data_IF_476734745669
#
_entry.id   IF_476734745669
#
_cell.length_a   1.000
_cell.length_b   1.000
_cell.length_c   1.000
_cell.angle_alpha   90.00
_cell.angle_beta   90.00
_cell.angle_gamma   90.00
#
_symmetry.space_group_name_H-M   'P 1'
#
loop_
_entity.id
_entity.type
_entity.pdbx_description
1 polymer ?
#
# COMPACT_ATOMS: atom_id res chain seq x y z
N UNK A 1 12.95 -7.26 7.81
CA UNK A 1 13.50 -6.95 6.25
C UNK A 1 12.61 -5.52 5.96
N UNK A 2 12.31 -4.62 7.01
CA UNK A 2 11.53 -3.70 6.31
C UNK A 2 12.72 -2.16 6.41
N UNK A 3 12.72 -1.46 5.06
CA UNK A 3 13.41 -0.55 5.09
C UNK A 3 12.88 0.76 5.47
N UNK A 4 11.49 0.86 5.64
CA UNK A 4 11.23 1.77 6.86
C UNK A 4 9.79 1.53 6.41
N UNK A 5 9.35 2.14 7.52
CA UNK A 5 8.06 2.43 7.61
C UNK A 5 6.60 3.00 6.44
N UNK A 6 6.05 2.11 5.82
CA UNK A 6 5.37 3.20 4.53
C UNK A 6 4.00 3.10 4.60
N UNK A 7 3.54 2.79 6.01
CA UNK A 7 2.20 3.22 6.54
C UNK A 7 1.86 4.98 6.68
N UNK A 8 2.55 5.65 6.98
CA UNK A 8 2.29 7.33 6.85
C UNK A 8 1.98 7.68 5.44
N UNK A 9 2.96 7.37 3.92
CA UNK A 9 2.48 7.20 3.04
C UNK A 9 0.97 6.47 2.41
N UNK A 10 1.11 5.46 2.77
CA UNK A 10 -0.31 4.80 2.37
C UNK A 10 -1.45 5.58 2.89
N UNK A 11 -1.24 6.11 4.35
CA UNK A 11 -2.47 6.97 5.09
C UNK A 11 -2.55 8.42 4.28
N UNK A 12 -1.69 9.09 3.99
CA UNK A 12 -1.43 10.28 3.13
C UNK A 12 -2.40 10.06 1.71
N UNK A 13 -1.91 9.07 1.36
CA UNK A 13 -2.50 8.69 0.03
C UNK A 13 -4.10 8.77 -0.31
N UNK A 14 -4.08 7.47 1.05
CA UNK A 14 -5.92 7.97 1.06
C UNK A 14 -6.77 8.93 1.03
N UNK A 15 -5.65 9.57 2.41
CA UNK A 15 -6.44 11.25 2.58
C UNK A 15 -6.54 12.20 1.39
N UNK A 16 -5.68 12.10 0.63
CA UNK A 16 -5.72 12.64 -0.61
C UNK A 16 -6.46 11.90 -1.62
N UNK A 17 -6.68 10.84 -1.80
CA UNK A 17 -8.04 10.35 -2.82
C UNK A 17 -9.03 10.70 -2.30
N UNK A 18 -9.68 10.24 -0.74
CA UNK A 18 -10.57 11.07 0.22
C UNK A 18 -10.99 12.68 0.03
N UNK A 19 -9.98 13.38 -0.40
CA UNK A 19 -9.82 14.73 -0.59
C UNK A 19 -10.44 15.12 -1.64
N UNK A 20 -10.45 14.25 -3.33
CA UNK A 20 -10.82 14.39 -4.42
C UNK A 20 -11.35 13.91 -5.07
N UNK A 21 -12.49 13.14 -3.36
CA UNK A 21 -13.61 12.25 -4.36
C UNK A 21 -14.81 12.63 -5.29
N UNK A 22 -14.85 13.90 -4.75
CA UNK A 22 -16.22 14.18 -5.86
C UNK A 22 -15.64 15.16 -7.14
N UNK A 23 -14.13 14.85 -6.82
CA UNK A 23 -13.78 15.80 -8.41
C UNK A 23 -13.43 15.14 -9.36
N UNK A 24 -12.50 13.48 -8.83
CA UNK A 24 -12.09 12.65 -10.01
C UNK A 24 -13.16 12.05 -10.44
N UNK A 25 -13.05 11.81 -12.06
CA UNK A 25 -14.10 11.02 -12.64
C UNK A 25 -13.00 9.82 -12.77
N UNK A 26 -13.21 8.87 -12.52
CA UNK A 26 -11.96 8.18 -13.23
C UNK A 26 -12.48 7.01 -14.60
N UNK A 27 -12.36 6.53 -15.38
CA UNK A 27 -12.67 5.17 -15.84
C UNK A 27 -12.71 3.67 -15.48
N UNK A 28 -12.41 3.56 -14.41
CA UNK A 28 -12.18 2.75 -13.35
C UNK A 28 -11.54 2.77 -12.58
N UNK A 29 -11.78 2.23 -10.97
CA UNK A 29 -10.64 1.78 -9.87
C UNK A 29 -9.69 2.01 -9.65
N UNK A 30 -8.91 2.83 -9.31
CA UNK A 30 -7.56 2.94 -9.25
C UNK A 30 -6.87 2.31 -7.97
N UNK A 31 -6.03 1.11 -8.28
CA UNK A 31 -4.97 0.96 -6.95
C UNK A 31 -3.35 0.91 -6.75
N UNK A 32 -3.50 2.00 -5.30
CA UNK A 32 -2.29 2.41 -5.11
C UNK A 32 -1.86 1.57 -3.65
N UNK A 33 -0.59 1.01 -3.58
CA UNK A 33 -0.14 0.19 -2.81
C UNK A 33 1.89 0.21 -2.17
N UNK A 34 1.74 0.14 -1.32
CA UNK A 34 2.91 0.11 -0.54
C UNK A 34 3.56 -0.94 -0.05
N UNK A 35 4.87 -1.70 -0.33
CA UNK A 35 5.43 -2.29 0.53
C UNK A 35 6.41 -1.62 1.05
N UNK A 36 6.81 -2.36 2.58
CA UNK A 36 7.90 -1.58 3.56
C UNK A 36 9.22 -2.57 3.20
N UNK A 37 9.53 -3.75 2.14
CA UNK A 37 10.39 -4.36 2.18
C UNK A 37 10.39 -5.30 0.80
N UNK A 38 11.14 -5.53 0.12
CA UNK A 38 11.86 -5.76 -1.21
C UNK A 38 10.77 -7.17 -1.41
N UNK A 39 10.49 -7.93 -0.27
CA UNK A 39 9.76 -9.23 -0.36
C UNK A 39 8.27 -8.79 -0.97
N UNK A 40 8.04 -7.39 -1.69
CA UNK A 40 6.67 -7.09 -1.86
C UNK A 40 5.83 -7.75 -1.49
N UNK A 41 5.39 -7.55 -0.07
CA UNK A 41 4.44 -7.84 1.07
C UNK A 41 3.10 -7.52 0.83
N UNK A 42 3.09 -6.19 -0.16
CA UNK A 42 1.50 -5.98 -0.47
C UNK A 42 1.25 -5.59 -2.26
N UNK A 43 2.24 -6.86 -2.50
CA UNK A 43 1.80 -7.11 -4.06
C UNK A 43 2.08 -6.06 -4.92
N UNK A 44 2.56 -5.26 -4.75
CA UNK A 44 2.96 -3.43 -5.35
C UNK A 44 3.53 -4.01 -7.27
N UNK A 45 3.94 -5.10 -7.41
CA UNK A 45 4.56 -5.35 -8.96
C UNK A 45 3.26 -5.55 -9.93
N UNK A 46 2.23 -6.11 -9.22
CA UNK A 46 0.87 -6.16 -9.86
C UNK A 46 -0.94 -4.92 -9.53
N UNK A 47 -0.17 -3.90 -8.98
CA UNK A 47 -0.85 -2.65 -8.86
C UNK A 47 -1.25 -1.80 -9.62
N UNK A 48 -2.13 -1.02 -10.04
CA UNK A 48 -1.78 -0.07 -11.40
C UNK A 48 -0.70 0.82 -10.56
N UNK A 49 -0.38 1.21 -9.46
CA UNK A 49 1.02 1.87 -8.75
C UNK A 49 1.41 1.48 -7.44
N UNK A 50 3.23 0.67 -7.68
CA UNK A 50 3.17 -0.03 -6.66
C UNK A 50 4.72 0.85 -6.08
N UNK A 51 4.47 0.93 -4.95
CA UNK A 51 5.88 1.68 -4.50
C UNK A 51 6.09 0.35 -3.29
N UNK A 52 7.66 0.20 -3.76
CA UNK A 52 8.56 -0.45 -2.78
C UNK A 52 9.55 0.17 -2.13
N UNK A 53 9.33 0.20 -0.91
CA UNK A 53 10.55 1.00 0.04
C UNK A 53 12.00 0.81 -0.10
N UNK A 54 13.12 1.47 -0.31
CA UNK A 54 13.96 1.32 -0.53
C UNK A 54 15.45 2.59 0.59
N UNK A 55 16.35 2.06 0.46
CA UNK A 55 17.49 3.06 1.35
C UNK A 55 18.42 3.52 0.24
N UNK A 56 18.27 4.95 0.08
CA UNK A 56 19.56 5.51 -1.29
C UNK A 56 20.76 6.46 -0.19
N UNK A 57 21.46 6.04 0.57
CA UNK A 57 22.56 7.14 1.18
C UNK A 57 21.72 7.32 2.87
N UNK A 58 21.05 5.94 3.30
CA UNK A 58 20.23 6.24 4.72
C UNK A 58 19.06 7.12 4.41
N UNK A 59 18.43 7.20 3.30
CA UNK A 59 17.49 8.32 2.84
C UNK A 59 15.96 7.28 2.14
N UNK A 60 14.88 7.54 2.79
CA UNK A 60 13.78 6.85 1.79
C UNK A 60 13.55 6.94 0.37
N UNK A 61 13.47 5.88 -0.21
CA UNK A 61 13.11 6.54 -1.90
C UNK A 61 12.39 5.27 -2.04
N UNK A 62 11.84 4.79 -3.19
CA UNK A 62 10.46 4.09 -3.56
C UNK A 62 11.23 3.36 -5.11
N UNK A 63 11.11 2.27 -5.22
CA UNK A 63 11.16 1.65 -6.46
C UNK A 63 9.42 1.67 -6.71
N UNK A 64 9.40 2.30 -8.06
CA UNK A 64 8.19 2.47 -8.04
C UNK A 64 7.58 1.10 -9.72
N UNK A 65 6.45 0.88 -9.62
CA UNK A 65 6.15 0.00 -10.50
C UNK A 65 4.48 0.42 -11.41
N UNK A 66 4.48 0.36 -12.24
CA UNK A 66 2.93 1.03 -13.18
C UNK A 66 2.51 0.31 -13.70
N UNK A 67 1.27 0.52 -14.20
CA UNK A 67 -0.06 -0.51 -15.05
C UNK A 67 0.51 -2.09 -14.94
N UNK A 68 0.49 -3.12 -13.73
CA UNK A 68 0.00 -4.02 -13.09
C UNK A 68 -1.03 -4.23 -13.35
N UNK A 69 -1.54 -5.64 -12.82
CA UNK A 69 -2.68 -5.91 -12.23
C UNK A 69 -2.82 -7.20 -12.48
N UNK A 70 -3.68 -8.00 -11.78
CA UNK A 70 -4.70 -9.50 -12.22
C UNK A 70 -5.55 -9.44 -12.89
N UNK A 71 -6.83 -10.32 -12.22
CA UNK A 71 -7.95 -10.63 -13.20
C UNK A 71 -7.69 -11.11 -14.60
N UNK A 72 -8.52 -10.82 -15.94
CA UNK A 72 -8.51 -11.28 -17.43
C UNK A 72 -7.00 -11.52 -17.25
N UNK A 73 -6.69 -9.95 -17.88
CA UNK A 73 -5.21 -9.90 -18.29
C UNK A 73 -4.02 -9.70 -17.57
N UNK A 74 -3.89 -10.33 -16.81
CA UNK A 74 -2.81 -10.50 -15.60
C UNK A 74 -1.32 -10.13 -16.18
N UNK A 75 -0.54 -8.67 -15.84
CA UNK A 75 0.23 -8.07 -16.05
C UNK A 75 1.41 -7.42 -14.71
N UNK A 76 2.41 -7.83 -14.62
CA UNK A 76 3.26 -7.01 -13.90
C UNK A 76 3.58 -5.53 -14.48
N UNK A 77 3.82 -4.74 -13.16
CA UNK A 77 4.01 -3.05 -13.72
C UNK A 77 5.62 -3.38 -14.07
N UNK A 78 5.64 -1.84 -15.04
CA UNK A 78 6.55 -1.62 -15.49
C UNK A 78 7.92 -1.08 -14.20
N UNK A 79 8.36 -1.59 -13.77
CA UNK A 79 9.55 -0.66 -13.28
C UNK A 79 10.01 0.57 -13.60
N UNK A 80 10.28 1.44 -13.28
CA UNK A 80 10.98 3.05 -13.42
C UNK A 80 12.32 2.32 -13.21
N UNK A 81 13.35 3.50 -14.08
CA UNK A 81 14.89 3.01 -13.66
C UNK A 81 15.14 3.48 -12.59
N UNK A 82 14.94 4.74 -11.94
CA UNK A 82 15.45 4.99 -10.58
C UNK A 82 14.49 5.32 -9.59
N UNK A 83 14.73 5.11 -8.84
CA UNK A 83 14.05 5.17 -7.42
C UNK A 83 13.32 6.44 -7.18
N UNK A 84 12.34 7.11 -6.70
CA UNK A 84 11.85 8.01 -6.00
C UNK A 84 12.34 8.40 -4.83
N UNK A 85 12.58 9.93 -4.21
CA UNK A 85 12.37 10.35 -2.81
C UNK A 85 11.29 9.65 -2.41
N UNK A 86 11.01 9.11 -1.11
CA UNK A 86 9.89 8.73 -1.05
C UNK A 86 8.96 9.88 -0.61
N UNK A 87 9.31 11.34 -0.30
CA UNK A 87 8.48 12.29 0.23
C UNK A 87 7.69 12.78 -1.44
N UNK A 88 8.03 12.19 -2.46
CA UNK A 88 7.41 12.71 -3.57
C UNK A 88 6.49 11.78 -4.29
N UNK A 89 6.32 10.93 -3.47
CA UNK A 89 4.98 9.74 -4.09
C UNK A 89 3.82 10.27 -3.88
N UNK A 90 3.28 11.28 -3.58
CA UNK A 90 2.05 11.56 -3.65
C UNK A 90 2.04 12.14 -5.29
N UNK A 91 2.97 13.01 -5.52
CA UNK A 91 3.04 14.00 -7.08
C UNK A 91 3.12 12.59 -8.54
N UNK A 92 3.55 11.29 -7.97
CA UNK A 92 3.50 10.37 -8.76
C UNK A 92 1.82 9.26 -9.05
N UNK A 93 1.40 9.33 -7.90
CA UNK A 93 0.16 9.20 -7.49
C UNK A 93 -1.25 10.41 -8.59
N UNK A 94 -0.56 11.41 -8.30
CA UNK A 94 -1.49 12.65 -8.37
C UNK A 94 -1.44 12.19 -10.39
N UNK A 95 -0.31 12.48 -10.89
CA UNK A 95 0.66 11.83 -12.18
C UNK A 95 -0.51 10.83 -12.67
N UNK A 96 -0.03 9.47 -12.04
CA UNK A 96 -1.22 8.46 -12.51
C UNK A 96 -2.40 8.95 -12.83
N UNK A 97 -2.88 9.31 -11.52
CA UNK A 97 -4.27 9.64 -11.68
C UNK A 97 -4.89 10.45 -13.17
N UNK A 98 -3.89 11.55 -12.98
CA UNK A 98 -4.60 12.45 -14.02
C UNK A 98 -4.37 12.00 -15.66
N UNK A 99 -3.05 10.92 -15.71
CA UNK A 99 -2.90 10.59 -17.00
C UNK A 99 -3.82 9.21 -17.06
N UNK A 100 -4.58 8.60 -16.09
CA UNK A 100 -5.99 7.59 -16.14
C UNK A 100 -6.89 8.25 -16.44
N UNK A 101 -7.01 9.58 -16.18
CA UNK A 101 -8.02 10.21 -16.52
C UNK A 101 -8.28 10.75 -17.97
N UNK A 102 -6.86 11.51 -18.48
CA UNK A 102 -7.31 11.85 -19.93
C UNK A 102 -6.80 10.68 -21.01
N UNK A 103 -6.54 9.53 -20.89
CA UNK A 103 -5.96 8.37 -21.34
C UNK A 103 -7.43 7.08 -21.36
N UNK A 104 -7.44 7.12 -20.01
CA UNK A 104 -8.50 6.04 -19.54
C UNK A 104 -9.71 5.63 -20.32
N UNK A 105 -10.12 4.58 -21.14
CA UNK A 105 -11.47 4.44 -21.33
C UNK A 105 -12.54 4.04 -20.85
N UNK A 106 -13.28 5.19 -20.86
CA UNK A 106 -14.73 5.44 -19.96
C UNK A 106 -15.75 4.62 -20.97
N UNK A 107 -15.94 3.99 -22.08
CA UNK A 107 -16.90 3.36 -23.20
C UNK A 107 -16.64 2.23 -22.43
N UNK A 108 -15.43 1.04 -22.81
CA UNK A 108 -15.72 -0.32 -22.44
C UNK A 108 -14.75 -0.32 -20.62
N UNK A 109 -15.80 -0.62 -19.98
CA UNK A 109 -15.10 -1.19 -18.39
C UNK A 109 -14.17 -2.24 -18.27
N UNK A 110 -14.54 -3.48 -19.52
CA UNK A 110 -13.46 -4.69 -19.49
C UNK A 110 -12.21 -3.99 -19.91
N UNK A 111 -11.83 -2.92 -20.89
CA UNK A 111 -10.53 -2.62 -20.65
C UNK A 111 -10.12 -0.98 -20.36
N UNK A 112 -10.98 -0.98 -19.20
CA UNK A 112 -10.72 0.73 -18.35
C UNK A 112 -9.83 0.46 -17.48
N UNK A 113 -8.54 -0.16 -17.02
CA UNK A 113 -7.31 0.01 -15.91
C UNK A 113 -6.55 0.36 -16.80
N UNK A 114 -5.39 0.77 -15.64
CA UNK A 114 -4.28 1.20 -16.49
C UNK A 114 -3.50 0.60 -17.10
N UNK A 115 -3.30 -1.06 -16.89
CA UNK A 115 -2.72 -1.61 -18.10
C UNK A 115 -2.66 -1.34 -19.14
N UNK A 116 -4.69 -1.07 -19.42
CA UNK A 116 -4.92 -0.92 -21.49
C UNK A 116 -4.33 -0.06 -22.12
N UNK A 117 -4.15 1.39 -20.81
CA UNK A 117 -3.44 2.22 -21.32
C UNK A 117 -1.97 1.97 -22.02
N UNK A 118 -1.01 1.08 -20.96
CA UNK A 118 0.10 0.51 -21.71
C UNK A 118 -0.13 -0.25 -22.69
N UNK A 119 -0.89 -1.38 -23.20
CA UNK A 119 -1.26 -1.84 -23.91
C UNK A 119 -1.76 -1.08 -25.35
N UNK A 120 -2.26 0.19 -25.50
CA UNK A 120 -2.72 1.22 -26.46
C UNK A 120 -1.40 2.16 -27.08
N UNK A 121 -0.58 2.61 -25.74
CA UNK A 121 0.56 3.66 -26.11
C UNK A 121 1.60 2.69 -26.22
N UNK A 122 2.04 1.51 -25.75
CA UNK A 122 3.86 0.78 -25.49
C UNK A 122 4.17 0.85 -24.32
N UNK A 123 4.96 0.45 -23.76
CA UNK A 123 5.86 0.13 -22.71
C UNK A 123 6.39 2.02 -22.55
N UNK A 124 7.36 2.13 -23.60
CA UNK A 124 8.20 2.86 -23.34
C UNK A 124 7.68 4.34 -23.41
N UNK A 125 6.43 4.46 -24.56
CA UNK A 125 5.55 6.13 -24.18
C UNK A 125 4.88 6.33 -23.11
N UNK A 126 4.40 5.17 -22.16
CA UNK A 126 3.31 4.88 -21.32
C UNK A 126 4.44 5.77 -20.17
N UNK A 127 5.32 4.92 -19.98
CA UNK A 127 6.21 5.60 -19.00
C UNK A 127 6.98 6.69 -19.43
N UNK A 128 6.91 7.41 -20.41
CA UNK A 128 7.45 8.79 -20.92
C UNK A 128 6.57 9.77 -20.43
N UNK A 129 5.18 9.35 -20.68
CA UNK A 129 3.78 10.33 -20.05
C UNK A 129 3.65 10.12 -18.50
N UNK A 130 4.03 9.09 -18.47
CA UNK A 130 3.48 9.31 -16.48
C UNK A 130 4.75 9.75 -16.14
N UNK A 131 6.09 9.88 -16.13
CA UNK A 131 7.31 10.79 -15.89
C UNK A 131 7.02 12.31 -16.35
N UNK A 132 6.18 12.62 -17.50
CA UNK A 132 5.50 13.92 -17.67
C UNK A 132 4.75 14.19 -16.85
N UNK A 133 3.88 13.49 -16.57
CA UNK A 133 2.54 14.39 -15.51
C UNK A 133 2.81 14.19 -14.47
N UNK A 134 3.95 13.06 -13.74
CA UNK A 134 4.37 13.20 -12.65
C UNK A 134 5.14 14.58 -12.14
N UNK A 135 5.98 14.74 -13.27
CA UNK A 135 7.26 15.88 -13.26
C UNK A 135 5.80 17.66 -13.19
N UNK A 136 5.16 17.33 -14.30
CA UNK A 136 4.14 18.67 -13.92
C UNK A 136 3.28 18.72 -12.85
N UNK A 137 2.95 17.78 -11.77
CA UNK A 137 2.71 17.84 -10.43
C UNK A 137 3.28 18.23 -9.41
N UNK A 138 4.65 18.03 -9.42
CA UNK A 138 6.23 18.93 -8.68
C UNK A 138 5.95 19.22 -8.81
N UNK A 139 6.37 19.44 -10.43
CA UNK A 139 6.06 21.36 -10.24
C UNK A 139 5.17 22.43 -10.23
N UNK A 140 3.97 22.16 -9.81
CA UNK A 140 2.71 22.43 -9.11
C UNK A 140 3.35 22.65 -7.75
N UNK A 141 3.95 22.40 -7.31
CA UNK A 141 4.05 21.36 -5.24
C UNK A 141 2.87 21.31 -4.77
N UNK A 142 3.10 21.05 -3.13
CA UNK A 142 2.05 21.09 -2.42
C UNK A 142 1.68 19.79 -1.92
N UNK A 143 2.45 18.58 -2.35
CA UNK A 143 2.34 17.21 -2.45
C UNK A 143 2.99 16.87 -1.41
N UNK A 144 4.09 17.17 -1.22
CA UNK A 144 5.66 16.32 -0.57
C UNK A 144 4.75 16.11 0.64
N UNK A 145 5.58 14.41 0.95
CA UNK A 145 5.60 14.10 2.20
C UNK A 145 6.36 14.40 3.44
N UNK A 146 5.89 14.75 4.37
CA UNK A 146 7.05 14.89 5.53
C UNK A 146 5.94 13.90 6.71
N UNK A 147 5.89 12.13 6.53
CA UNK A 147 5.42 11.39 7.43
C UNK A 147 6.03 12.08 9.33
N UNK A 148 4.97 11.71 9.79
CA UNK A 148 5.37 11.74 11.60
C UNK A 148 6.37 10.49 11.37
N UNK A 149 7.37 10.80 12.54
CA UNK A 149 8.19 9.51 12.74
C UNK A 149 7.21 8.61 14.04
N UNK A 150 7.32 7.56 13.20
CA UNK A 150 6.56 6.67 14.41
C UNK A 150 7.12 6.32 15.53
N UNK A 151 5.86 6.47 16.92
CA UNK A 151 6.38 5.83 18.14
C UNK A 151 6.15 4.53 18.26
N UNK A 152 7.59 4.17 18.52
CA UNK A 152 7.96 3.00 19.07
C UNK A 152 7.54 2.76 20.58
N UNK A 153 7.22 3.36 21.50
CA UNK A 153 7.71 3.63 22.76
C UNK A 153 7.22 2.75 23.90
N UNK A 154 6.56 2.24 23.08
CA UNK A 154 5.19 0.77 23.55
C UNK A 154 6.38 -0.14 24.02
N UNK A 155 6.21 -0.97 25.51
CA UNK A 155 7.03 -1.39 25.37
C UNK A 155 5.74 -2.46 25.99
N UNK A 156 6.29 -3.85 25.94
CA UNK A 156 5.64 -5.34 26.76
C UNK A 156 6.54 -6.19 27.29
N UNK A 157 6.05 -7.31 27.91
CA UNK A 157 7.04 -8.41 28.40
C UNK A 157 7.54 -8.85 27.33
N UNK A 158 9.03 -9.41 27.39
CA UNK A 158 9.29 -10.51 26.17
C UNK A 158 9.05 -11.93 27.04
N UNK A 159 8.64 -12.78 25.94
CA UNK A 159 8.78 -14.31 25.80
C UNK A 159 9.23 -14.91 25.02
N UNK A 160 9.69 -16.21 25.17
CA UNK A 160 10.11 -17.30 24.30
C UNK A 160 8.32 -17.53 23.56
N UNK A 161 8.17 -17.50 22.42
CA UNK A 161 7.01 -18.03 21.71
C UNK A 161 7.48 -18.34 20.46
N UNK A 162 7.28 -19.82 20.60
CA UNK A 162 6.93 -20.20 18.99
C UNK A 162 5.89 -21.10 18.58
N UNK A 163 5.15 -19.99 17.58
CA UNK A 163 4.01 -20.25 16.92
C UNK A 163 4.25 -19.21 16.06
N UNK A 164 3.62 -20.43 14.73
CA UNK A 164 3.76 -19.80 13.74
C UNK A 164 3.03 -18.23 12.88
N UNK A 165 1.66 -18.25 13.82
CA UNK A 165 0.66 -17.28 14.12
C UNK A 165 1.12 -15.92 14.58
N UNK A 166 2.32 -16.22 15.66
CA UNK A 166 2.52 -15.23 16.94
C UNK A 166 3.94 -14.06 15.90
N UNK A 167 3.90 -13.25 16.33
CA UNK A 167 5.33 -12.42 15.55
C UNK A 167 5.42 -11.23 16.44
N UNK A 168 6.87 -11.17 16.68
CA UNK A 168 7.63 -10.13 17.20
C UNK A 168 7.57 -9.00 16.91
N UNK A 169 7.22 -7.65 17.61
CA UNK A 169 6.63 -6.33 16.64
C UNK A 169 7.95 -5.61 16.83
N UNK A 170 8.29 -4.84 16.18
CA UNK A 170 9.55 -3.49 16.40
C UNK A 170 9.63 -3.23 17.84
N UNK A 171 8.37 -3.19 18.75
CA UNK A 171 8.49 -2.87 20.29
C UNK A 171 8.26 -4.17 20.78
N UNK A 172 9.41 -3.23 21.72
CA UNK A 172 10.05 -4.55 22.93
C UNK A 172 8.63 -5.15 23.48
N UNK A 173 8.31 -6.62 23.35
CA UNK A 173 8.11 -7.56 24.29
C UNK A 173 6.32 -7.14 24.16
N UNK A 174 6.21 -6.27 22.75
CA UNK A 174 4.90 -6.69 21.84
C UNK A 174 5.11 -7.82 21.07
N UNK A 175 3.49 -8.22 20.59
CA UNK A 175 3.44 -9.68 19.57
C UNK A 175 2.24 -9.02 18.96
N UNK A 176 2.35 -9.83 17.63
CA UNK A 176 1.17 -9.85 16.99
C UNK A 176 0.45 -11.08 16.64
N UNK A 177 -0.38 -11.20 16.46
CA UNK A 177 -1.45 -12.44 16.20
C UNK A 177 -1.94 -12.58 14.88
N UNK A 178 -1.42 -13.18 13.93
CA UNK A 178 -2.06 -13.08 12.63
C UNK A 178 -3.38 -14.65 12.29
N UNK A 179 -4.61 -13.86 11.99
CA UNK A 179 -5.62 -15.20 11.67
C UNK A 179 -5.98 -15.31 10.42
N UNK A 180 -5.81 -16.17 9.97
CA UNK A 180 -6.55 -16.69 8.44
C UNK A 180 -7.53 -17.29 8.48
N UNK A 181 -8.76 -17.03 8.47
CA UNK A 181 -10.18 -17.72 8.34
C UNK A 181 -10.02 -18.72 6.78
N UNK A 182 -10.92 -20.00 7.02
CA UNK A 182 -10.44 -20.64 6.19
C UNK A 182 -11.69 -20.12 4.84
N UNK A 183 -10.70 -19.73 3.93
CA UNK A 183 -11.62 -18.87 2.57
C UNK A 183 -12.26 -17.84 2.77
N UNK A 184 -11.41 -16.96 3.85
CA UNK A 184 -11.21 -15.83 4.25
C UNK A 184 -12.83 -15.31 4.66
N UNK A 185 -13.50 -16.07 5.49
CA UNK A 185 -14.45 -16.34 6.02
C UNK A 185 -14.49 -16.40 7.46
N UNK A 186 -15.06 -15.05 8.24
CA UNK A 186 -15.53 -15.62 9.27
C UNK A 186 -16.49 -15.36 9.86
N UNK A 187 -16.81 -16.45 10.28
CA UNK A 187 -18.49 -16.72 11.11
C UNK A 187 -18.50 -15.54 12.41
N UNK A 188 -19.95 -14.93 12.04
CA UNK A 188 -20.53 -14.41 13.30
C UNK A 188 -20.18 -15.22 14.63
N UNK A 189 -20.23 -15.90 14.82
CA UNK A 189 -19.95 -17.04 15.87
C UNK A 189 -18.24 -16.08 16.80
N UNK A 190 -17.39 -16.92 15.43
CA UNK A 190 -16.36 -16.75 15.80
C UNK A 190 -15.88 -15.48 16.26
N UNK A 191 -16.13 -14.70 15.21
CA UNK A 191 -16.26 -13.11 15.44
C UNK A 191 -16.41 -12.69 16.67
N UNK A 192 -17.76 -12.38 16.89
CA UNK A 192 -18.05 -12.58 18.74
C UNK A 192 -17.04 -12.83 19.58
N UNK A 193 -16.78 -14.40 19.55
CA UNK A 193 -15.73 -15.17 20.48
C UNK A 193 -14.16 -13.86 20.32
N UNK A 194 -14.20 -14.13 19.31
CA UNK A 194 -13.38 -12.91 18.98
C UNK A 194 -12.79 -12.04 19.58
N UNK A 195 -14.02 -11.02 19.89
CA UNK A 195 -14.23 -9.83 20.42
C UNK A 195 -14.30 -9.80 22.10
N UNK A 196 -15.36 -10.50 22.44
CA UNK A 196 -15.08 -10.67 23.79
C UNK A 196 -13.72 -11.07 24.78
N UNK A 197 -12.58 -11.77 23.80
CA UNK A 197 -11.32 -11.76 24.23
C UNK A 197 -10.54 -10.44 24.07
N UNK A 198 -10.83 -9.67 22.68
CA UNK A 198 -10.37 -8.65 22.78
C UNK A 198 -10.67 -7.56 23.75
N UNK A 199 -12.09 -7.47 23.88
CA UNK A 199 -12.50 -6.46 25.21
C UNK A 199 -11.22 -6.67 26.42
N UNK A 200 -11.20 -7.82 27.00
CA UNK A 200 -10.28 -7.97 28.06
C UNK A 200 -8.75 -7.10 27.74
N UNK A 201 -8.07 -7.00 26.44
CA UNK A 201 -7.18 -6.10 26.30
C UNK A 201 -7.32 -4.75 25.88
N UNK A 202 -6.06 -4.15 26.34
CA UNK A 202 -5.98 -2.45 26.32
C UNK A 202 -5.86 -2.53 25.56
N UNK A 203 -6.01 -1.74 24.33
CA UNK A 203 -6.03 -0.74 22.90
C UNK A 203 -5.55 -2.00 22.44
N UNK A 204 -6.84 -3.22 21.71
CA UNK A 204 -6.03 -3.64 21.08
C UNK A 204 -6.18 -3.40 19.55
N UNK A 205 -5.69 -3.40 18.63
CA UNK A 205 -5.59 -3.11 17.46
C UNK A 205 -5.68 -3.94 16.23
N UNK A 206 -6.47 -3.73 15.42
CA UNK A 206 -6.92 -4.82 14.46
C UNK A 206 -6.45 -4.27 12.82
N UNK A 207 -5.79 -5.20 11.94
CA UNK A 207 -5.57 -4.63 10.78
C UNK A 207 -5.43 -6.07 9.80
N UNK A 208 -6.27 -5.66 8.95
CA UNK A 208 -6.75 -6.35 7.80
C UNK A 208 -5.87 -6.40 6.60
N UNK A 209 -5.49 -7.41 6.67
CA UNK A 209 -4.30 -8.29 5.16
C UNK A 209 -4.85 -8.09 3.75
N UNK A 210 -3.84 -8.23 2.87
CA UNK A 210 -4.65 -8.39 1.80
C UNK A 210 -4.71 -9.75 1.41
N UNK A 211 -4.06 -10.70 2.11
CA UNK A 211 -4.18 -11.93 1.79
C UNK A 211 -5.84 -12.50 3.03
N UNK A 212 -6.89 -11.82 2.74
CA UNK A 212 -7.82 -12.43 3.21
C UNK A 212 -7.76 -12.94 5.03
N UNK A 213 -6.62 -12.66 5.43
CA UNK A 213 -6.16 -12.48 6.93
C UNK A 213 -6.31 -11.10 7.22
N UNK A 214 -6.46 -11.30 8.90
CA UNK A 214 -5.86 -9.98 9.81
C UNK A 214 -5.31 -10.19 10.78
N UNK A 215 -4.64 -9.26 11.60
CA UNK A 215 -3.81 -9.05 12.25
C UNK A 215 -4.10 -8.52 13.38
N UNK A 216 -3.55 -9.05 14.74
CA UNK A 216 -4.02 -8.23 16.42
C UNK A 216 -2.80 -7.96 16.77
N UNK A 217 -2.45 -6.09 16.82
CA UNK A 217 -1.50 -5.59 16.90
C UNK A 217 -1.61 -5.72 18.22
N UNK A 218 0.01 -4.91 19.18
CA UNK A 218 0.19 -4.49 20.47
C UNK A 218 -0.38 -5.94 21.47
N UNK A 219 -0.39 -6.89 21.54
CA UNK A 219 -0.44 -7.90 22.54
C UNK A 219 0.51 -7.92 23.29
N UNK A 220 0.16 -7.60 24.67
CA UNK A 220 1.19 -8.16 25.49
C UNK A 220 1.49 -9.75 26.65
N UNK A 221 1.85 -10.21 26.79
CA UNK A 221 2.09 -11.40 27.83
C UNK A 221 1.76 -10.97 28.84
N UNK A 222 0.61 -11.54 30.13
CA UNK A 222 0.22 -11.22 31.14
C UNK A 222 -0.79 -12.35 31.20
#
# INVERSE_FOLDING_TARGET
DEAFDVTPYAVATDKHFISKITTYHLPRKLKVSYSSSNNDDAHCTVQDLGFIATLKDNKPYFNVYVGGGLGKNPKVGLKLDEPIEAKDALYYVEGLTKLFIDYGNYENKNKARVRYIVDELGEEDFIEKFKEYSLKEKEKGGLNLTPDPIDYSKEGIEVDICDHRIRKQKQKGLYTVYIHPVGGQLYLKDLKALLYELDKIKNPMIRIGMTEGMYILNLNVK
#
